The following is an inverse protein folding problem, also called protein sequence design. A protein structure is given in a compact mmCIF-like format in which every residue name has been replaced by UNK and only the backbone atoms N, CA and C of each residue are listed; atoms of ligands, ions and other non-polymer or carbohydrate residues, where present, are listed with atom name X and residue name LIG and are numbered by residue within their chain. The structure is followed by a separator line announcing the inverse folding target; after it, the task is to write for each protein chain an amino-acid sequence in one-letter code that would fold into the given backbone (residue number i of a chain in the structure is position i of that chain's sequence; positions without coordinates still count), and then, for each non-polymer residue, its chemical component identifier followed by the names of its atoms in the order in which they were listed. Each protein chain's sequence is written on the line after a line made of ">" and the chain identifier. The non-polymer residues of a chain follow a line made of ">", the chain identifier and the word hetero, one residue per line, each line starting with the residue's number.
data_IF_481847181352
#
_entry.id   IF_481847181352
#
_cell.length_a   1.000
_cell.length_b   1.000
_cell.length_c   1.000
_cell.angle_alpha   90.00
_cell.angle_beta   90.00
_cell.angle_gamma   90.00
#
_symmetry.space_group_name_H-M   'P 1'
#
loop_
_entity.id
_entity.type
_entity.pdbx_description
1 polymer ?
#
# COMPACT_ATOMS: atom_id res chain seq x y z
N UNK A 1 -3.33 -1.37 -4.26
CA UNK A 1 -2.23 -1.01 -4.90
C UNK A 1 -1.54 -2.25 -5.24
N UNK A 2 -2.47 -3.64 -5.64
CA UNK A 2 -1.93 -5.15 -6.65
C UNK A 2 -1.95 -4.66 -8.30
N UNK A 3 -3.05 -3.99 -8.43
CA UNK A 3 -3.55 -4.10 -9.67
C UNK A 3 -2.13 -3.15 -10.53
N UNK A 4 -2.37 -1.91 -10.13
CA UNK A 4 -1.37 -0.88 -10.68
C UNK A 4 0.17 -1.59 -10.51
N UNK A 5 0.63 -2.40 -9.47
CA UNK A 5 2.03 -2.80 -9.97
C UNK A 5 1.85 -3.99 -10.43
N UNK A 6 1.24 -4.80 -11.29
CA UNK A 6 0.86 -5.43 -12.24
C UNK A 6 1.06 -5.28 -13.45
N UNK A 7 0.07 -4.03 -13.67
CA UNK A 7 0.39 -3.33 -14.70
C UNK A 7 1.65 -2.75 -15.30
N UNK A 8 2.20 -2.42 -14.14
CA UNK A 8 3.65 -1.76 -13.93
C UNK A 8 4.70 -2.79 -14.18
N UNK A 9 4.77 -3.83 -14.04
CA UNK A 9 5.34 -5.13 -14.26
C UNK A 9 5.74 -5.35 -15.60
N UNK A 10 3.87 -5.54 -16.20
CA UNK A 10 3.85 -5.97 -17.32
C UNK A 10 4.30 -4.75 -18.65
N UNK A 11 4.40 -3.36 -18.27
CA UNK A 11 4.94 -2.23 -18.89
C UNK A 11 7.01 -2.66 -18.72
N UNK A 12 7.27 -3.06 -17.78
CA UNK A 12 8.88 -3.65 -17.57
C UNK A 12 8.76 -4.88 -18.82
N UNK A 13 8.15 -5.88 -18.86
CA UNK A 13 8.61 -6.80 -19.78
C UNK A 13 8.41 -6.39 -21.35
N UNK A 14 7.23 -5.31 -21.39
CA UNK A 14 7.84 -4.52 -22.85
C UNK A 14 9.19 -4.24 -23.22
N UNK A 15 9.81 -3.87 -22.72
CA UNK A 15 11.50 -4.03 -22.84
C UNK A 15 11.85 -4.88 -23.63
N UNK A 16 11.77 -6.37 -23.53
CA UNK A 16 12.31 -7.52 -23.82
C UNK A 16 11.95 -7.37 -25.54
N UNK A 17 10.74 -6.77 -25.62
CA UNK A 17 10.63 -6.71 -26.74
C UNK A 17 10.64 -5.16 -27.69
N UNK A 18 11.37 -4.16 -26.79
CA UNK A 18 12.03 -3.31 -27.22
C UNK A 18 13.60 -3.55 -28.22
N UNK A 19 14.55 -4.30 -27.10
CA UNK A 19 15.67 -4.75 -27.09
C UNK A 19 15.51 -5.27 -28.63
N UNK A 20 14.94 -6.58 -28.42
CA UNK A 20 14.56 -7.75 -30.20
C UNK A 20 14.72 -6.86 -31.17
N UNK A 21 13.65 -5.57 -30.85
CA UNK A 21 13.46 -4.93 -32.66
C UNK A 21 15.03 -4.31 -32.45
N UNK A 22 15.91 -3.32 -31.73
CA UNK A 22 17.08 -2.61 -31.82
C UNK A 22 17.82 -4.08 -32.08
N UNK A 23 17.57 -5.32 -31.80
CA UNK A 23 18.47 -6.11 -32.12
C UNK A 23 18.59 -6.30 -34.16
N UNK A 24 17.15 -5.79 -34.70
CA UNK A 24 16.96 -6.10 -35.73
C UNK A 24 17.51 -5.02 -36.75
N UNK A 25 16.89 -3.82 -36.44
CA UNK A 25 16.81 -2.90 -37.06
C UNK A 25 18.20 -1.96 -37.19
N UNK A 26 19.12 -2.45 -36.32
CA UNK A 26 20.27 -1.81 -36.02
C UNK A 26 20.23 -0.68 -34.77
N UNK A 27 21.33 -0.17 -34.23
CA UNK A 27 21.37 0.85 -33.15
C UNK A 27 20.76 1.80 -33.45
N UNK A 28 21.08 2.47 -34.14
CA UNK A 28 20.45 4.02 -33.93
C UNK A 28 18.96 4.42 -34.70
N UNK A 29 18.38 3.31 -35.07
CA UNK A 29 17.03 3.34 -36.02
C UNK A 29 16.09 2.54 -35.08
N UNK A 30 16.79 1.75 -34.30
CA UNK A 30 16.02 0.94 -33.65
C UNK A 30 15.46 1.80 -32.31
N UNK A 31 16.64 2.08 -31.74
CA UNK A 31 16.00 3.15 -30.33
C UNK A 31 15.48 4.69 -31.02
N UNK A 32 15.55 4.71 -31.77
CA UNK A 32 14.28 5.98 -32.75
C UNK A 32 13.04 5.46 -32.53
N UNK A 33 12.70 4.31 -33.26
CA UNK A 33 11.80 3.45 -33.29
C UNK A 33 11.19 3.57 -31.84
N UNK A 34 12.18 2.68 -31.03
CA UNK A 34 11.56 2.59 -29.38
C UNK A 34 11.38 3.37 -29.08
N UNK A 35 11.53 4.90 -29.04
CA UNK A 35 11.20 6.16 -28.10
C UNK A 35 9.67 6.59 -28.95
N UNK A 36 9.95 6.63 -30.31
CA UNK A 36 8.45 7.03 -30.88
C UNK A 36 7.36 6.34 -30.66
N UNK A 37 7.79 5.07 -30.50
CA UNK A 37 6.55 3.79 -29.68
C UNK A 37 6.10 3.91 -28.44
N UNK A 38 7.15 4.13 -27.24
CA UNK A 38 7.11 4.46 -26.05
C UNK A 38 5.84 6.15 -25.62
N UNK A 39 6.67 6.99 -26.65
CA UNK A 39 5.82 7.67 -26.93
C UNK A 39 4.34 8.42 -27.05
N UNK A 40 4.33 6.98 -27.75
CA UNK A 40 2.55 7.08 -28.52
C UNK A 40 1.70 6.09 -27.40
N UNK A 41 2.49 5.22 -26.80
CA UNK A 41 2.02 4.59 -25.38
C UNK A 41 1.47 5.77 -24.51
N UNK A 42 2.11 6.30 -24.23
CA UNK A 42 2.23 7.23 -22.78
C UNK A 42 1.35 8.55 -23.41
N UNK A 43 0.98 9.13 -24.89
CA UNK A 43 0.33 9.95 -24.82
C UNK A 43 -0.99 9.07 -25.21
N UNK A 44 -1.44 7.69 -25.89
CA UNK A 44 -2.59 7.17 -25.42
C UNK A 44 -3.21 6.78 -24.04
N UNK A 45 -1.93 6.80 -23.29
CA UNK A 45 -2.14 6.76 -21.72
C UNK A 45 -3.00 8.17 -21.35
N UNK A 46 -2.28 9.37 -21.65
CA UNK A 46 -2.23 10.53 -21.27
C UNK A 46 -3.71 10.90 -21.26
N UNK A 47 -4.51 10.84 -23.14
CA UNK A 47 -5.66 11.25 -23.76
C UNK A 47 -6.59 10.01 -22.50
N UNK A 48 -6.58 8.86 -22.51
CA UNK A 48 -7.57 7.84 -21.63
C UNK A 48 -7.73 8.01 -20.60
N UNK A 49 -6.63 8.87 -20.10
CA UNK A 49 -6.46 9.01 -18.65
C UNK A 49 -7.60 10.34 -18.55
N UNK A 50 -7.03 11.52 -19.61
CA UNK A 50 -7.85 12.93 -19.04
C UNK A 50 -9.03 12.65 -19.57
N UNK A 51 -9.36 12.09 -20.39
CA UNK A 51 -11.01 11.48 -20.57
C UNK A 51 -11.75 11.20 -19.59
N UNK A 52 -11.63 10.08 -18.90
CA UNK A 52 -11.93 9.15 -17.96
C UNK A 52 -11.80 9.22 -16.68
N UNK A 53 -10.45 10.09 -15.97
CA UNK A 53 -10.12 10.04 -15.15
C UNK A 53 -11.39 11.21 -14.23
N UNK A 54 -11.75 10.47 -13.29
CA UNK A 54 -12.92 11.01 -11.91
C UNK A 54 -12.21 10.98 -10.98
N UNK A 55 -11.71 12.77 -10.64
CA UNK A 55 -11.15 12.83 -9.18
C UNK A 55 -12.42 12.79 -8.07
N UNK A 56 -13.54 12.57 -8.33
CA UNK A 56 -14.78 12.36 -7.63
C UNK A 56 -14.25 10.95 -6.36
N UNK A 57 -15.07 10.98 -5.30
CA UNK A 57 -14.61 9.73 -4.05
C UNK A 57 -15.55 9.20 -4.90
N UNK A 58 -14.67 8.10 -4.96
CA UNK A 58 -16.00 6.69 -5.60
C UNK A 58 -17.14 5.89 -4.58
N UNK A 59 -17.86 5.64 -4.67
CA UNK A 59 -18.91 5.43 -4.17
C UNK A 59 -18.82 4.30 -2.72
N UNK A 60 -17.56 3.29 -3.26
CA UNK A 60 -16.86 2.27 -3.00
C UNK A 60 -15.97 2.82 -1.69
N UNK A 61 -15.54 3.99 -1.79
CA UNK A 61 -14.14 5.41 -0.79
C UNK A 61 -15.20 6.16 0.15
N UNK A 62 -16.66 5.83 -0.06
CA UNK A 62 -17.66 6.90 0.77
C UNK A 62 -17.48 5.61 2.24
N UNK A 63 -16.59 6.14 2.90
CA UNK A 63 -16.80 5.64 4.04
C UNK A 63 -18.08 6.11 5.24
N UNK A 64 -19.54 5.14 4.77
CA UNK A 64 -20.23 5.85 6.22
C UNK A 64 -19.63 5.96 7.38
N UNK A 65 -19.45 7.03 7.59
CA UNK A 65 -18.90 7.36 8.85
C UNK A 65 -19.76 7.08 9.95
N UNK A 66 -20.02 5.72 10.71
CA UNK A 66 -21.02 6.06 12.02
C UNK A 66 -20.46 6.98 12.96
N UNK A 67 -21.23 7.85 12.75
CA UNK A 67 -21.14 9.21 13.95
C UNK A 67 -20.46 9.20 14.83
N UNK A 68 -19.15 8.67 15.09
CA UNK A 68 -18.34 8.73 16.34
C UNK A 68 -18.39 10.02 16.83
N UNK A 69 -19.63 9.94 17.69
CA UNK A 69 -19.38 11.73 18.21
C UNK A 69 -18.33 11.64 19.52
N UNK A 70 -18.20 12.71 19.21
CA UNK A 70 -16.60 13.16 19.93
C UNK A 70 -16.65 12.62 21.11
N UNK A 71 -17.66 11.88 21.81
CA UNK A 71 -17.18 11.91 23.32
C UNK A 71 -16.64 9.79 23.16
N UNK A 72 -17.01 9.24 22.14
CA UNK A 72 -16.04 8.18 21.92
C UNK A 72 -14.95 8.36 21.69
N UNK A 73 -14.15 9.23 20.82
CA UNK A 73 -12.67 9.39 20.40
C UNK A 73 -12.13 10.15 22.11
N UNK A 74 -12.87 10.61 22.81
CA UNK A 74 -12.25 11.41 23.66
C UNK A 74 -12.39 9.85 24.92
N UNK A 75 -13.87 9.09 24.73
CA UNK A 75 -13.38 7.92 25.62
C UNK A 75 -12.03 6.66 25.63
N UNK A 76 -11.82 6.68 24.31
CA UNK A 76 -10.95 6.13 24.03
C UNK A 76 -9.40 6.40 24.12
N UNK A 77 -9.18 7.91 24.08
CA UNK A 77 -8.12 8.62 24.62
C UNK A 77 -7.94 8.85 25.65
N UNK A 78 -9.12 8.69 27.12
CA UNK A 78 -9.05 8.75 28.21
C UNK A 78 -8.55 7.60 28.55
N UNK A 79 -9.55 6.61 28.40
CA UNK A 79 -8.84 4.79 28.38
C UNK A 79 -7.42 4.70 28.39
N UNK A 80 -7.00 5.32 27.03
CA UNK A 80 -5.36 4.82 26.68
C UNK A 80 -4.80 5.67 27.35
N UNK A 81 -4.77 6.86 28.23
CA UNK A 81 -4.25 7.85 28.69
C UNK A 81 -4.20 6.93 30.23
N UNK A 82 -5.37 6.15 30.67
CA UNK A 82 -5.29 5.79 31.97
C UNK A 82 -4.18 4.94 32.18
N UNK A 83 -4.33 3.63 30.78
CA UNK A 83 -3.59 2.38 30.94
C UNK A 83 -2.10 2.99 30.56
N UNK A 84 -1.44 4.40 30.13
CA UNK A 84 -0.40 4.90 30.11
C UNK A 84 0.29 5.29 31.03
N UNK A 85 -0.48 5.52 32.23
CA UNK A 85 -0.25 6.16 33.46
C UNK A 85 -0.01 5.01 34.53
N UNK A 86 -1.10 4.22 34.80
CA UNK A 86 -1.08 3.14 35.44
C UNK A 86 0.61 1.89 34.66
N UNK A 87 0.83 2.23 33.18
CA UNK A 87 2.37 1.10 33.07
C UNK A 87 3.10 1.95 33.79
N UNK A 88 3.49 3.34 34.09
CA UNK A 88 4.42 4.21 34.80
C UNK A 88 4.65 3.85 36.05
N UNK A 89 3.64 3.55 36.82
CA UNK A 89 3.03 3.26 38.46
C UNK A 89 4.24 1.88 38.77
N UNK A 90 3.97 1.30 38.16
CA UNK A 90 4.68 -0.90 38.29
C UNK A 90 5.73 -0.79 37.35
N UNK A 91 6.90 0.35 37.98
CA UNK A 91 7.99 -0.12 37.78
C UNK A 91 8.81 0.11 39.13
N UNK A 92 8.30 -0.70 40.13
CA UNK A 92 8.88 -0.70 41.33
C UNK A 92 9.60 -2.56 41.04
N UNK A 93 10.87 -2.55 41.00
CA UNK A 93 11.68 -4.13 40.93
C UNK A 93 12.42 -4.02 42.75
N UNK A 94 11.53 -5.05 42.92
CA UNK A 94 12.44 -5.68 43.93
C UNK A 94 12.19 -7.10 43.76
N UNK A 95 13.86 -7.39 43.43
CA UNK A 95 14.19 -8.88 44.20
C UNK A 95 13.29 -9.99 44.63
N UNK A 96 13.46 -11.08 43.94
CA UNK A 96 13.23 -12.19 44.45
C UNK A 96 11.63 -12.83 43.65
N UNK A 97 11.47 -13.85 42.71
CA UNK A 97 10.61 -14.64 42.84
C UNK A 97 10.06 -15.10 41.75
N UNK A 98 9.68 -16.33 41.29
CA UNK A 98 9.29 -17.20 40.49
C UNK A 98 8.22 -17.15 39.38
N UNK A 99 8.64 -17.40 38.26
CA UNK A 99 7.84 -18.25 36.80
C UNK A 99 7.13 -17.17 35.89
N UNK A 100 8.28 -17.23 34.96
CA UNK A 100 7.88 -17.70 33.62
C UNK A 100 6.60 -18.94 33.37
N UNK A 101 5.70 -18.43 33.13
CA UNK A 101 4.69 -19.93 32.62
C UNK A 101 4.11 -19.10 31.33
N UNK A 102 4.85 -19.31 29.99
CA UNK A 102 4.37 -19.46 28.73
C UNK A 102 4.19 -20.93 28.55
N UNK A 103 2.75 -20.89 27.84
CA UNK A 103 2.50 -22.21 27.29
C UNK A 103 1.18 -22.17 26.59
N UNK A 104 1.20 -22.31 25.44
CA UNK A 104 0.23 -22.18 24.29
C UNK A 104 -1.01 -23.38 24.38
N UNK A 105 -1.78 -22.88 23.86
CA UNK A 105 -2.89 -23.84 23.70
C UNK A 105 -2.57 -25.40 22.65
N UNK A 106 -3.56 -26.58 22.57
CA UNK A 106 -4.59 -26.76 21.77
C UNK A 106 -5.65 -27.31 22.56
N UNK A 107 -6.69 -27.55 22.23
CA UNK A 107 -7.76 -28.31 22.62
C UNK A 107 -8.16 -29.54 21.50
N UNK A 108 -8.23 -30.71 21.97
CA UNK A 108 -8.73 -31.54 21.30
C UNK A 108 -9.07 -32.84 22.04
N UNK A 109 -10.34 -32.95 22.19
CA UNK A 109 -10.62 -33.96 22.07
C UNK A 109 -12.70 -34.17 22.59
#
# INVERSE_FOLDING_TARGET
>A
MGISNGIGAFAGVSGFILEHLVAAQGNAVGWRISFLIAAGVDLTALITFALFAKGELQEWAKEEEPQQTMQDIVRRLYISVDYGRFRSVFRIDPVAGVQSAAEFPPLCK
#
